data_IF_551432904654
#
_entry.id   IF_551432904654
#
_cell.length_a   1.000
_cell.length_b   1.000
_cell.length_c   1.000
_cell.angle_alpha   90.00
_cell.angle_beta   90.00
_cell.angle_gamma   90.00
#
_symmetry.space_group_name_H-M   'P 1'
#
loop_
_entity.id
_entity.type
_entity.pdbx_description
1 polymer ?
#
# COMPACT_ATOMS: atom_id res chain seq x y z
N UNK A 1 24.77 -4.10 -12.30
CA UNK A 1 23.89 -3.29 -12.35
C UNK A 1 23.20 -3.32 -10.98
N UNK A 2 23.33 -1.80 -10.55
CA UNK A 2 22.97 -1.70 -8.77
C UNK A 2 21.16 -1.86 -9.04
N UNK A 3 20.78 -3.21 -8.22
CA UNK A 3 19.53 -3.09 -7.93
C UNK A 3 19.46 -2.33 -7.11
N UNK A 4 18.18 -1.58 -7.30
CA UNK A 4 17.84 0.16 -6.90
C UNK A 4 16.29 -0.62 -6.10
N UNK A 5 15.65 -1.84 -6.30
CA UNK A 5 14.73 -2.48 -5.42
C UNK A 5 15.42 -2.82 -4.50
N UNK A 6 15.11 -2.24 -2.95
CA UNK A 6 15.68 -2.38 -1.66
C UNK A 6 15.27 -4.20 -0.90
N UNK A 7 16.04 -4.70 -0.61
CA UNK A 7 16.01 -5.60 0.00
C UNK A 7 15.00 -5.82 1.18
N UNK A 8 14.31 -7.11 1.33
CA UNK A 8 13.22 -6.87 2.82
C UNK A 8 13.58 -6.21 3.96
N UNK A 9 14.98 -6.74 4.25
CA UNK A 9 14.96 -5.95 5.31
C UNK A 9 15.29 -4.68 5.03
N UNK A 10 15.97 -4.13 4.57
CA UNK A 10 16.07 -2.56 3.97
C UNK A 10 15.08 -1.63 4.33
N UNK A 11 13.76 -2.33 3.71
CA UNK A 11 12.27 -1.63 3.90
C UNK A 11 12.03 -1.72 5.05
N UNK A 12 12.32 -3.32 6.08
CA UNK A 12 11.97 -3.14 7.31
C UNK A 12 12.78 -2.39 8.60
N UNK A 13 13.54 -2.27 8.25
CA UNK A 13 14.65 -1.27 9.09
C UNK A 13 14.09 0.62 8.44
N UNK A 14 13.84 0.64 7.52
CA UNK A 14 13.39 1.90 7.03
C UNK A 14 11.99 1.88 7.79
N UNK A 15 11.28 0.80 8.17
CA UNK A 15 9.56 1.15 8.51
C UNK A 15 9.57 1.33 10.38
N UNK A 16 10.93 0.48 10.92
CA UNK A 16 11.28 0.54 12.35
C UNK A 16 11.79 1.71 12.65
N UNK A 17 12.97 2.65 11.54
CA UNK A 17 13.61 3.61 12.31
C UNK A 17 12.87 4.96 12.05
N UNK A 18 11.40 4.65 11.40
CA UNK A 18 10.92 5.94 10.86
C UNK A 18 9.37 5.91 11.88
N UNK A 19 8.94 4.41 12.70
CA UNK A 19 8.29 4.05 13.76
C UNK A 19 7.15 3.80 12.62
N UNK A 20 7.06 3.68 11.79
CA UNK A 20 6.37 3.26 10.30
C UNK A 20 4.87 1.85 10.87
N UNK A 21 6.34 1.15 11.33
CA UNK A 21 6.26 -0.53 12.06
C UNK A 21 6.53 -0.18 13.56
N UNK A 22 5.85 -0.99 14.59
CA UNK A 22 6.05 -1.05 15.36
C UNK A 22 5.39 -2.53 16.35
N UNK A 23 6.20 -2.73 17.40
CA UNK A 23 5.74 -4.41 17.98
C UNK A 23 5.35 -3.65 19.00
N UNK A 24 4.29 -4.44 19.88
CA UNK A 24 3.72 -4.58 21.16
C UNK A 24 2.86 -4.94 21.29
N UNK A 25 1.92 -4.67 22.38
CA UNK A 25 0.24 -5.14 22.23
C UNK A 25 -0.78 -4.29 21.88
N UNK A 26 -1.82 -4.10 20.81
CA UNK A 26 -2.20 -3.14 20.28
C UNK A 26 -3.44 -3.56 19.99
N UNK A 27 -4.84 -3.03 20.71
CA UNK A 27 -5.82 -2.60 20.66
C UNK A 27 -6.26 -2.14 19.14
N UNK A 28 -6.94 -2.27 18.45
CA UNK A 28 -7.69 -2.05 17.29
C UNK A 28 -9.07 -1.69 17.51
N UNK A 29 -9.86 -0.53 16.86
CA UNK A 29 -10.76 0.13 17.01
C UNK A 29 -11.95 -0.76 16.53
N UNK A 30 -11.77 -1.96 16.07
CA UNK A 30 -12.77 -3.27 15.97
C UNK A 30 -12.48 -4.31 16.81
N UNK A 31 -11.96 -3.98 18.13
CA UNK A 31 -11.57 -4.62 19.21
C UNK A 31 -10.60 -5.80 19.44
N UNK A 32 -10.15 -6.02 18.26
CA UNK A 32 -9.02 -7.20 17.97
C UNK A 32 -7.23 -6.77 18.02
N UNK A 33 -6.74 -7.52 18.95
CA UNK A 33 -5.41 -7.70 19.46
C UNK A 33 -4.56 -8.09 18.53
N UNK A 34 -3.22 -7.31 18.14
CA UNK A 34 -2.28 -7.74 17.49
C UNK A 34 -0.85 -7.07 18.26
N UNK A 35 -0.28 -8.17 17.65
CA UNK A 35 1.70 -7.82 18.13
C UNK A 35 2.39 -6.47 17.30
N UNK A 36 1.40 -6.12 16.51
CA UNK A 36 1.97 -4.99 15.52
C UNK A 36 0.86 -3.99 14.98
N UNK A 37 1.85 -2.77 14.90
CA UNK A 37 1.07 -1.57 14.71
C UNK A 37 1.64 -0.69 13.06
N UNK A 38 0.86 -0.34 12.64
CA UNK A 38 1.26 0.14 11.10
C UNK A 38 1.06 1.68 10.67
N UNK A 39 1.86 2.50 11.08
CA UNK A 39 1.39 3.85 10.37
C UNK A 39 3.00 4.17 9.54
N UNK A 40 2.06 3.50 8.37
CA UNK A 40 2.98 3.86 6.91
C UNK A 40 3.42 5.36 6.67
N UNK A 41 2.51 6.55 7.17
CA UNK A 41 2.62 7.77 6.75
C UNK A 41 3.95 8.15 7.37
N UNK A 42 4.49 7.60 7.81
CA UNK A 42 5.71 7.77 8.94
C UNK A 42 6.95 7.75 8.17
N UNK A 43 6.74 6.61 7.54
CA UNK A 43 8.02 6.58 6.42
C UNK A 43 7.94 7.22 5.23
N UNK A 44 6.44 7.54 5.13
CA UNK A 44 6.57 8.97 4.09
C UNK A 44 7.02 10.38 4.68
N UNK A 45 6.79 11.04 5.56
CA UNK A 45 7.44 11.76 5.99
C UNK A 45 8.49 12.70 5.78
N UNK A 46 9.69 11.70 5.43
CA UNK A 46 11.14 12.00 5.29
C UNK A 46 11.42 11.56 3.85
N UNK A 47 12.03 12.78 3.38
CA UNK A 47 12.33 12.71 1.82
C UNK A 47 13.18 11.65 1.37
N UNK A 48 14.34 11.42 2.23
CA UNK A 48 15.17 9.96 1.99
C UNK A 48 14.50 8.64 2.07
N UNK A 49 14.11 8.52 2.77
CA UNK A 49 13.34 7.22 3.07
C UNK A 49 12.19 6.89 2.00
N UNK A 50 11.12 7.98 1.75
CA UNK A 50 9.69 8.56 0.82
C UNK A 50 10.43 7.88 -0.72
N UNK A 51 11.59 8.31 -0.87
CA UNK A 51 12.27 8.70 -2.18
C UNK A 51 12.81 6.81 -2.36
N UNK A 52 13.46 6.35 -1.37
CA UNK A 52 13.93 4.95 -1.34
C UNK A 52 12.87 4.12 -1.44
N UNK A 53 11.72 4.06 -1.03
CA UNK A 53 10.41 3.03 -0.99
C UNK A 53 9.58 3.56 -2.25
N UNK A 54 9.37 4.95 -2.93
CA UNK A 54 9.24 5.24 -4.26
C UNK A 54 9.75 4.75 -5.30
N UNK A 55 10.86 4.90 -5.23
CA UNK A 55 11.63 4.17 -6.25
C UNK A 55 11.61 2.93 -6.44
N UNK A 56 11.94 2.01 -4.84
CA UNK A 56 11.85 0.42 -5.04
C UNK A 56 10.61 -0.15 -5.78
N UNK A 57 9.30 0.39 -5.54
CA UNK A 57 8.19 0.09 -5.74
C UNK A 57 8.30 0.37 -7.47
N UNK A 58 8.47 1.44 -7.96
CA UNK A 58 8.33 1.68 -9.32
C UNK A 58 9.38 0.80 -10.00
N UNK A 59 10.60 0.34 -9.38
CA UNK A 59 10.93 -0.31 -10.53
C UNK A 59 10.78 -2.07 -10.36
N UNK A 60 9.86 -2.03 -9.89
CA UNK A 60 9.14 -3.50 -9.58
C UNK A 60 8.29 -3.17 -10.97
N UNK A 61 7.74 -2.29 -10.94
CA UNK A 61 6.42 -2.01 -12.58
C UNK A 61 7.67 -1.44 -13.76
N UNK A 62 8.58 -1.17 -13.68
CA UNK A 62 9.73 -1.24 -14.85
C UNK A 62 10.17 -2.21 -15.45
N UNK A 63 10.24 -3.54 -14.50
CA UNK A 63 10.92 -4.67 -14.71
C UNK A 63 9.69 -5.58 -15.67
N UNK A 64 8.30 -4.84 -15.22
CA UNK A 64 7.48 -5.82 -16.33
C UNK A 64 7.74 -4.83 -17.95
N UNK A 65 7.80 -5.50 -18.80
CA UNK A 65 8.09 -5.10 -19.97
C UNK A 65 6.73 -4.44 -20.81
N UNK A 66 6.05 -5.33 -20.28
CA UNK A 66 4.68 -4.61 -20.63
C UNK A 66 4.12 -3.27 -20.28
N UNK A 67 4.19 -3.26 -18.61
CA UNK A 67 4.11 -1.59 -17.93
C UNK A 67 5.26 -0.81 -18.58
N UNK A 68 6.31 -1.32 -18.67
CA UNK A 68 7.54 -0.42 -18.90
C UNK A 68 7.25 0.57 -20.59
N UNK A 69 6.84 -0.46 -20.71
CA UNK A 69 6.41 0.45 -22.84
C UNK A 69 5.47 1.51 -22.51
N UNK A 70 4.51 1.74 -21.73
CA UNK A 70 3.50 2.53 -21.62
C UNK A 70 4.05 3.74 -20.71
N UNK A 71 4.89 3.52 -19.85
CA UNK A 71 5.22 4.81 -19.18
C UNK A 71 6.16 6.13 -19.92
N UNK A 72 5.77 7.46 -19.99
CA UNK A 72 5.32 7.73 -18.65
C UNK A 72 3.60 8.19 -18.90
N UNK A 73 3.02 7.60 -20.19
CA UNK A 73 1.77 7.62 -20.47
C UNK A 73 0.85 6.21 -19.51
N UNK A 74 0.88 6.56 -18.05
CA UNK A 74 0.39 5.81 -16.99
C UNK A 74 -0.30 7.06 -16.24
N UNK A 75 -1.39 6.50 -15.42
CA UNK A 75 -2.35 7.04 -14.27
C UNK A 75 -1.63 6.32 -13.18
N UNK A 76 -1.46 7.22 -12.00
CA UNK A 76 -1.15 6.23 -10.71
C UNK A 76 -1.95 6.70 -9.79
N UNK A 77 -2.84 5.28 -9.61
CA UNK A 77 -4.16 5.43 -8.40
C UNK A 77 -3.83 5.13 -6.93
N UNK A 78 -3.87 6.10 -5.85
CA UNK A 78 -4.24 5.68 -4.49
C UNK A 78 -6.07 4.81 -4.51
N UNK A 79 -5.97 3.92 -3.52
CA UNK A 79 -6.97 3.40 -3.08
C UNK A 79 -7.65 4.14 -1.93
N UNK A 80 -6.82 5.03 -1.07
CA UNK A 80 -7.03 5.42 0.23
C UNK A 80 -6.36 6.64 0.55
N UNK A 81 -6.41 7.18 1.13
CA UNK A 81 -5.77 8.53 2.10
C UNK A 81 -4.20 8.26 2.56
N UNK A 82 -4.36 6.77 2.50
CA UNK A 82 -2.84 5.99 3.19
C UNK A 82 -2.26 5.89 2.13
N UNK A 83 -2.52 5.72 1.22
CA UNK A 83 -2.01 5.57 -0.34
C UNK A 83 -1.25 6.53 -0.94
N UNK A 84 -1.96 7.77 -0.37
CA UNK A 84 -1.88 9.16 -1.55
C UNK A 84 -0.59 9.75 -1.64
N UNK A 85 0.44 9.18 -0.38
CA UNK A 85 2.18 9.60 -0.03
C UNK A 85 2.97 8.64 -1.37
N UNK A 86 2.31 7.35 -1.34
CA UNK A 86 2.94 6.45 -2.13
C UNK A 86 2.35 6.50 -3.57
N UNK A 87 1.38 6.86 -4.01
CA UNK A 87 1.13 7.46 -4.79
C UNK A 87 2.12 8.51 -5.69
N UNK A 88 2.04 9.81 -5.15
CA UNK A 88 3.09 10.59 -5.62
C UNK A 88 4.04 10.37 -5.76
N UNK A 89 4.89 10.01 -4.69
CA UNK A 89 6.35 9.27 -5.01
C UNK A 89 6.80 8.24 -5.68
N UNK A 90 5.21 7.42 -6.16
CA UNK A 90 5.62 6.36 -7.58
C UNK A 90 5.32 7.16 -9.08
N UNK A 91 4.42 7.93 -9.08
CA UNK A 91 4.38 8.66 -10.43
C UNK A 91 5.81 9.19 -10.45
N UNK A 92 6.45 10.40 -9.44
CA UNK A 92 7.30 10.78 -9.42
C UNK A 92 8.76 9.62 -10.04
N UNK A 93 9.35 9.07 -9.23
CA UNK A 93 9.80 8.13 -9.74
C UNK A 93 10.00 7.56 -10.97
N UNK A 94 8.15 7.48 -11.48
CA UNK A 94 7.76 6.74 -12.98
C UNK A 94 7.69 7.77 -14.07
N UNK A 95 7.83 9.01 -13.79
CA UNK A 95 7.51 10.32 -14.20
C UNK A 95 6.17 9.92 -15.23
N UNK A 96 5.19 9.39 -14.42
CA UNK A 96 4.03 9.21 -14.39
C UNK A 96 3.40 10.53 -15.09
N UNK A 97 2.25 10.71 -16.51
CA UNK A 97 1.50 12.01 -16.28
C UNK A 97 0.37 12.40 -15.54
N UNK A 98 -0.33 11.14 -14.93
CA UNK A 98 -1.37 11.46 -14.31
C UNK A 98 -1.58 10.66 -12.46
N UNK A 99 -2.12 11.46 -11.74
CA UNK A 99 -2.32 10.60 -10.26
C UNK A 99 -3.74 11.17 -9.68
N UNK A 100 -4.19 10.38 -9.00
CA UNK A 100 -5.86 10.18 -8.94
C UNK A 100 -5.74 9.53 -7.42
N UNK A 101 -6.47 9.94 -6.53
CA UNK A 101 -6.73 9.14 -5.47
C UNK A 101 -8.25 8.45 -4.99
N UNK A 102 -8.93 7.57 -4.97
CA UNK A 102 -10.38 6.99 -4.40
C UNK A 102 -10.58 7.27 -3.03
N UNK A 103 -11.91 7.78 -2.82
CA UNK A 103 -12.23 8.17 -1.26
C UNK A 103 -13.37 7.56 -1.05
N UNK A 104 -13.84 7.41 0.35
CA UNK A 104 -15.47 6.68 0.61
C UNK A 104 -15.68 7.90 1.26
N UNK A 105 -17.19 7.80 0.19
CA UNK A 105 -18.23 9.06 0.41
C UNK A 105 -19.49 8.37 0.00
N UNK A 106 -20.71 8.44 1.57
CA UNK A 106 -21.79 7.18 1.74
C UNK A 106 -21.40 5.99 1.68
N UNK A 107 -20.32 5.55 2.53
CA UNK A 107 -19.68 4.04 2.37
C UNK A 107 -19.57 3.61 0.99
N UNK A 108 -19.26 4.53 -0.32
CA UNK A 108 -19.17 3.79 -1.45
C UNK A 108 -17.44 4.70 -1.58
N UNK A 109 -16.90 3.52 -2.52
CA UNK A 109 -15.67 3.84 -3.04
C UNK A 109 -15.78 4.99 -4.31
N UNK A 110 -15.03 6.18 -4.38
CA UNK A 110 -15.43 6.93 -5.72
C UNK A 110 -14.35 7.78 -6.09
N UNK A 111 -13.92 8.37 -6.86
CA UNK A 111 -12.99 9.09 -7.52
C UNK A 111 -13.91 11.33 -7.04
N UNK A 112 -13.32 11.72 -6.67
CA UNK A 112 -13.75 13.44 -6.24
C UNK A 112 -13.29 14.58 -6.82
N UNK A 113 -12.22 13.93 -7.73
CA UNK A 113 -11.42 14.68 -8.78
C UNK A 113 -12.18 14.85 -10.17
N UNK A 114 -12.26 15.79 -10.97
CA UNK A 114 -12.74 16.16 -11.81
C UNK A 114 -13.06 15.50 -13.25
N UNK A 115 -12.69 14.16 -13.39
CA UNK A 115 -11.64 13.36 -14.15
C UNK A 115 -12.36 13.17 -15.82
N UNK A 116 -13.98 13.36 -15.77
CA UNK A 116 -14.99 13.99 -16.89
C UNK A 116 -14.09 14.58 -18.09
N UNK A 117 -13.27 16.03 -17.44
CA UNK A 117 -12.51 16.41 -18.34
C UNK A 117 -11.33 15.92 -18.57
N UNK A 118 -10.75 14.80 -18.68
CA UNK A 118 -9.39 14.28 -18.99
C UNK A 118 -9.39 12.82 -18.86
N UNK A 119 -9.15 12.16 -20.21
CA UNK A 119 -8.83 10.63 -20.65
C UNK A 119 -8.15 10.33 -19.59
N UNK A 120 -8.32 9.21 -19.24
CA UNK A 120 -7.28 8.64 -17.97
C UNK A 120 -6.41 7.65 -18.60
N UNK A 121 -5.23 8.07 -18.22
CA UNK A 121 -4.51 7.17 -18.92
C UNK A 121 -4.42 5.60 -18.55
N UNK A 122 -3.75 4.52 -18.65
CA UNK A 122 -3.63 2.98 -18.27
C UNK A 122 -3.21 3.34 -16.83
N UNK A 123 -3.66 2.38 -15.71
CA UNK A 123 -3.73 2.73 -14.33
C UNK A 123 -2.63 1.68 -13.81
N UNK A 124 -2.31 2.30 -13.29
CA UNK A 124 -1.43 1.24 -11.85
C UNK A 124 -1.60 1.60 -10.68
N UNK A 125 -2.36 1.31 -9.91
CA UNK A 125 -3.13 1.10 -8.41
C UNK A 125 -1.67 0.64 -6.95
N UNK A 126 -1.30 2.02 -6.57
CA UNK A 126 -0.76 1.74 -5.38
C UNK A 126 -1.34 1.55 -4.18
N UNK A 127 -0.91 1.66 -3.15
CA UNK A 127 -1.48 1.18 -1.97
C UNK A 127 -0.32 1.32 -0.92
N UNK A 128 -0.19 1.74 0.39
CA UNK A 128 0.94 1.69 1.32
C UNK A 128 0.43 0.18 1.81
N UNK A 129 -0.26 -0.09 2.19
CA UNK A 129 -0.47 -1.86 2.63
C UNK A 129 -1.92 -2.64 2.06
N UNK A 130 -1.34 -3.86 1.47
CA UNK A 130 -2.38 -4.78 0.87
C UNK A 130 -2.74 -5.81 2.14
N UNK A 131 -3.71 -5.44 2.54
CA UNK A 131 -4.13 -6.35 3.84
C UNK A 131 -5.26 -7.71 3.22
N UNK A 132 -6.27 -7.14 3.36
CA UNK A 132 -7.72 -7.54 2.66
C UNK A 132 -7.99 -7.53 1.03
N UNK A 133 -7.39 -6.61 0.48
CA UNK A 133 -7.83 -6.36 -0.84
C UNK A 133 -8.48 -5.77 -1.31
N UNK A 134 -9.15 -5.63 -0.24
CA UNK A 134 -10.44 -4.88 -0.67
C UNK A 134 -10.69 -3.26 -1.58
N UNK A 135 -9.71 -2.78 -1.01
CA UNK A 135 -9.68 -0.98 -1.20
C UNK A 135 -9.15 -1.63 -2.70
N UNK A 136 -7.97 -2.13 -3.11
CA UNK A 136 -7.61 -2.23 -4.40
C UNK A 136 -8.66 -2.87 -5.01
N UNK A 137 -9.37 -3.88 -4.86
CA UNK A 137 -10.89 -4.60 -5.47
C UNK A 137 -11.48 -3.22 -5.71
N UNK A 138 -12.44 -2.61 -4.94
CA UNK A 138 -13.29 -1.49 -5.25
C UNK A 138 -12.56 -0.60 -6.10
N UNK A 139 -11.11 -0.46 -6.06
CA UNK A 139 -10.76 0.80 -7.11
C UNK A 139 -10.66 0.31 -8.50
N UNK A 140 -10.52 -0.84 -8.73
CA UNK A 140 -10.60 -1.83 -9.85
C UNK A 140 -11.35 -1.84 -10.57
N UNK A 141 -12.77 -1.82 -9.54
CA UNK A 141 -14.44 -1.62 -10.28
C UNK A 141 -15.02 -0.20 -10.57
N UNK A 142 -14.13 0.93 -9.88
CA UNK A 142 -14.19 2.02 -10.42
C UNK A 142 -13.62 2.59 -11.82
N UNK A 143 -12.11 2.11 -11.48
CA UNK A 143 -11.40 2.58 -12.84
C UNK A 143 -11.93 1.36 -14.39
N UNK A 144 -12.22 0.67 -14.10
CA UNK A 144 -13.34 -0.38 -14.88
C UNK A 144 -14.31 0.18 -15.35
N UNK A 145 -15.50 0.63 -14.69
CA UNK A 145 -16.48 1.63 -14.76
C UNK A 145 -16.38 2.89 -16.15
N UNK A 146 -14.83 2.92 -15.58
CA UNK A 146 -14.60 4.52 -16.54
C UNK A 146 -14.00 3.85 -18.25
N UNK A 147 -13.83 3.12 -18.44
CA UNK A 147 -13.18 2.06 -19.75
C UNK A 147 -11.60 2.09 -19.60
N UNK A 148 -11.39 2.29 -18.32
CA UNK A 148 -9.75 2.30 -18.24
C UNK A 148 -8.87 0.64 -18.02
N UNK A 149 -8.14 0.93 -18.71
CA UNK A 149 -7.62 -0.50 -17.70
C UNK A 149 -6.45 -0.29 -16.75
N UNK A 150 -6.43 -1.58 -16.19
CA UNK A 150 -5.23 -1.61 -14.74
C UNK A 150 -4.73 -2.32 -15.14
N UNK A 151 -3.06 -2.22 -15.54
CA UNK A 151 -1.76 -2.57 -15.88
C UNK A 151 -0.82 -2.89 -14.80
N UNK A 152 -1.30 -2.51 -13.58
CA UNK A 152 0.07 -2.67 -12.50
C UNK A 152 -1.06 -2.62 -10.96
N UNK A 153 -0.44 -3.56 -9.79
CA UNK A 153 -1.20 -3.32 -8.56
C UNK A 153 0.36 -3.17 -7.66
N UNK A 154 0.53 -2.45 -7.12
CA UNK A 154 1.98 -2.35 -6.14
C UNK A 154 1.29 -1.49 -4.31
N UNK A 155 2.37 -2.35 -3.41
CA UNK A 155 2.25 -2.06 -2.38
C UNK A 155 3.37 -1.74 -1.79
N UNK A 156 3.30 -0.85 -1.03
CA UNK A 156 4.82 -0.75 0.36
C UNK A 156 4.79 -2.01 0.60
N UNK A 157 3.88 -2.79 1.41
CA UNK A 157 3.29 -3.58 2.38
C UNK A 157 2.28 -4.81 2.10
N UNK A 158 2.96 -6.05 2.56
CA UNK A 158 1.76 -7.18 2.10
C UNK A 158 1.34 -7.91 3.05
N UNK A 159 -0.05 -8.25 3.55
CA UNK A 159 0.17 -9.53 4.85
C UNK A 159 0.46 -10.37 3.89
N UNK A 160 1.04 -11.58 4.82
CA UNK A 160 1.54 -13.06 4.02
C UNK A 160 0.00 -13.59 3.90
N UNK A 161 -1.03 -13.47 4.11
CA UNK A 161 -2.67 -13.87 3.56
C UNK A 161 -3.35 -12.95 2.64
N UNK A 162 -2.60 -11.71 2.13
CA UNK A 162 -3.24 -11.26 1.46
C UNK A 162 -3.47 -11.85 0.02
N UNK A 163 -4.41 -11.59 -0.75
CA UNK A 163 -4.27 -11.41 -1.90
C UNK A 163 -3.63 -11.28 -2.89
N UNK A 164 -2.92 -11.94 -3.68
CA UNK A 164 -1.89 -11.17 -4.60
C UNK A 164 -2.25 -11.19 -5.86
N UNK A 165 -3.47 -11.66 -6.22
CA UNK A 165 -4.12 -11.46 -7.42
C UNK A 165 -5.07 -11.28 -7.96
N UNK A 166 -5.74 -9.98 -8.57
CA UNK A 166 -6.73 -9.36 -9.13
C UNK A 166 -7.19 -9.58 -10.21
N UNK A 167 -7.98 -10.78 -10.56
CA UNK A 167 -8.08 -10.44 -12.29
C UNK A 167 -7.12 -10.68 -12.82
N UNK A 168 -6.20 -11.69 -12.42
CA UNK A 168 -5.23 -11.89 -13.38
C UNK A 168 -4.01 -10.62 -13.62
N UNK A 169 -3.86 -9.60 -12.58
CA UNK A 169 -2.78 -8.46 -12.15
C UNK A 169 -2.25 -9.09 -11.00
N UNK A 170 -1.25 -9.45 -11.40
CA UNK A 170 -0.18 -9.73 -10.37
C UNK A 170 0.13 -8.20 -9.16
N UNK A 171 -0.53 -8.59 -8.29
CA UNK A 171 0.09 -7.44 -6.81
C UNK A 171 1.65 -7.46 -6.48
N UNK A 172 2.14 -6.33 -6.56
CA UNK A 172 3.99 -6.64 -6.13
C UNK A 172 4.01 -5.84 -5.01
N UNK A 173 4.84 -6.06 -4.28
CA UNK A 173 4.95 -5.54 -2.70
C UNK A 173 6.55 -5.70 -2.58
N UNK A 174 6.88 -4.68 -1.75
CA UNK A 174 8.20 -4.41 -1.52
C UNK A 174 8.72 -5.52 0.06
N UNK A 175 7.82 -5.87 0.52
CA UNK A 175 8.04 -6.22 2.23
C UNK A 175 6.56 -7.13 2.14
N UNK A 176 6.71 -8.48 2.71
CA UNK A 176 5.80 -9.16 3.23
C UNK A 176 5.49 -9.34 5.05
N UNK A 177 4.32 -9.35 5.71
CA UNK A 177 4.50 -9.59 7.17
C UNK A 177 3.29 -10.39 7.45
N UNK A 178 3.91 -11.57 8.11
CA UNK A 178 3.56 -12.58 9.38
C UNK A 178 2.75 -11.91 10.20
N UNK A 179 1.06 -11.00 10.30
CA UNK A 179 0.68 -10.89 11.09
C UNK A 179 -1.00 -11.24 11.67
N UNK A 180 -0.76 -11.55 12.81
CA UNK A 180 -1.66 -11.83 13.52
C UNK A 180 -2.69 -11.14 14.25
N UNK A 181 -4.28 -11.36 14.03
CA UNK A 181 -5.42 -10.62 15.08
C UNK A 181 -5.82 -11.89 16.09
N UNK A 182 -5.89 -10.92 16.53
CA UNK A 182 -6.62 -12.05 18.15
C UNK A 182 -8.02 -11.33 18.63
N UNK A 183 -9.24 -11.89 19.05
CA UNK A 183 -10.17 -11.48 19.66
C UNK A 183 -10.21 -10.86 20.29
N UNK A 184 -9.75 -11.63 21.25
CA UNK A 184 -9.41 -11.59 22.60
C UNK A 184 -7.83 -11.21 22.98
N UNK A 185 -7.82 -10.79 24.41
CA UNK A 185 -6.10 -10.70 25.26
C UNK A 185 -5.87 -11.69 25.59
N UNK A 186 -6.42 -12.90 26.05
CA UNK A 186 -5.78 -13.93 26.23
C UNK A 186 -5.76 -15.03 25.36
N UNK A 187 -6.28 -14.89 23.96
CA UNK A 187 -5.88 -15.68 22.85
C UNK A 187 -4.23 -14.80 22.68
N UNK A 188 -4.35 -13.63 22.38
CA UNK A 188 -2.91 -13.08 22.29
C UNK A 188 -1.36 -13.52 23.16
N UNK A 189 -2.26 -13.01 24.35
CA UNK A 189 -1.28 -13.87 25.42
C UNK A 189 -1.01 -14.89 25.23
N UNK A 190 -1.75 -16.16 24.97
CA UNK A 190 -1.28 -17.10 24.67
C UNK A 190 -0.51 -17.79 23.08
N UNK A 191 -0.38 -16.98 22.27
CA UNK A 191 0.07 -16.69 20.86
C UNK A 191 2.03 -16.10 21.39
N UNK A 192 2.56 -17.06 20.36
CA UNK A 192 4.15 -16.90 20.23
C UNK A 192 4.63 -15.24 19.91
N UNK A 193 3.38 -14.38 19.30
CA UNK A 193 3.63 -12.95 19.04
C UNK A 193 3.65 -12.36 20.43
N UNK A 194 3.30 -12.65 21.51
CA UNK A 194 2.86 -11.96 22.80
C UNK A 194 4.52 -11.42 23.58
N UNK A 195 4.11 -10.32 23.77
CA UNK A 195 5.24 -9.56 24.89
C UNK A 195 4.70 -9.04 26.13
N UNK A 196 5.52 -8.30 26.64
CA UNK A 196 5.31 -8.14 28.22
C UNK A 196 5.13 -6.38 27.85
N UNK A 197 4.93 -5.90 26.80
CA UNK A 197 4.91 -4.60 26.36
C UNK A 197 3.09 -4.42 27.26
N UNK A 198 2.90 -3.14 27.77
CA UNK A 198 2.14 -2.47 27.91
C UNK A 198 1.14 -2.65 26.44
N UNK A 199 -0.03 -2.64 27.08
CA UNK A 199 -1.14 -2.39 26.19
C UNK A 199 -1.93 -0.76 25.54
N UNK A 200 -1.37 -0.91 24.03
CA UNK A 200 -1.31 0.87 23.59
C UNK A 200 -2.57 0.18 22.66
N UNK A 201 -3.48 1.33 22.66
CA UNK A 201 -4.78 1.50 22.08
C UNK A 201 -4.81 2.42 20.96
N UNK A 202 -4.99 1.48 19.58
CA UNK A 202 -4.48 2.32 18.39
C UNK A 202 -6.05 2.99 18.28
N UNK A 203 -5.34 4.31 18.39
CA UNK A 203 -6.67 5.64 17.99
C UNK A 203 -6.29 6.09 16.35
N UNK A 204 -7.62 6.24 15.75
CA UNK A 204 -7.67 6.99 14.45
C UNK A 204 -8.18 7.93 13.88
#
# INVERSE_FOLDING_TARGET
MVDLVPPPEAVMDILVKTGAYRRGHFIYPNGKHASHYFQMPLAFRLYDTARILSVGLSRLFRMEKSIAKQIPKVSIISPSHAGIMVAFGVREALSAEQTYWAEIEDGKRQFRQYIDDYEMNPAIIVDDINRSGRSIRETISIVKELGVEVIGIGTIAKFDDAPTDFDGIEAKSLLSFDVNFYDTEDEWRGSRSASDAEVETVRF
#
